data_IF_894608738131
#
_entry.id   IF_894608738131
#
_cell.length_a   1.000
_cell.length_b   1.000
_cell.length_c   1.000
_cell.angle_alpha   90.00
_cell.angle_beta   90.00
_cell.angle_gamma   90.00
#
_symmetry.space_group_name_H-M   'P 1'
#
loop_
_entity.id
_entity.type
_entity.pdbx_description
1 polymer ?
#
# COMPACT_ATOMS: atom_id res chain seq x y z
N UNK A 1 -22.84 26.39 9.91
CA UNK A 1 -21.98 25.52 8.69
C UNK A 1 -21.03 25.65 9.84
N UNK A 2 -20.69 24.21 10.07
CA UNK A 2 -19.77 23.90 11.14
C UNK A 2 -18.63 23.77 10.32
N UNK A 3 -17.48 24.12 11.81
CA UNK A 3 -16.13 24.68 11.38
C UNK A 3 -15.13 23.45 11.61
N UNK A 4 -15.44 22.22 11.50
CA UNK A 4 -14.45 20.97 11.75
C UNK A 4 -13.48 20.58 10.57
N UNK A 5 -12.79 21.37 10.13
CA UNK A 5 -11.60 20.72 9.26
C UNK A 5 -10.30 21.24 9.99
N UNK A 6 -9.69 20.39 11.02
CA UNK A 6 -8.64 20.68 11.63
C UNK A 6 -8.23 19.41 12.34
N UNK A 7 -7.03 18.98 11.32
CA UNK A 7 -5.94 17.65 11.53
C UNK A 7 -5.69 16.85 10.94
N UNK A 8 -6.72 16.67 9.47
CA UNK A 8 -6.45 15.53 9.40
C UNK A 8 -5.58 15.14 7.71
N UNK A 9 -5.23 16.81 7.36
CA UNK A 9 -4.27 16.35 6.00
C UNK A 9 -2.96 16.47 5.78
N UNK A 10 -2.17 16.49 7.14
CA UNK A 10 -0.53 16.15 7.50
C UNK A 10 -0.76 14.44 7.50
N UNK A 11 -1.58 13.95 8.26
CA UNK A 11 -1.58 12.63 8.33
C UNK A 11 -1.94 11.84 7.31
N UNK A 12 -2.76 12.09 6.55
CA UNK A 12 -3.20 11.30 5.32
C UNK A 12 -1.92 11.34 4.37
N UNK A 13 -0.88 12.61 4.12
CA UNK A 13 0.13 12.38 3.36
C UNK A 13 1.22 11.71 4.07
N UNK A 14 1.41 11.99 5.01
CA UNK A 14 2.02 11.13 5.75
C UNK A 14 1.84 9.12 5.93
N UNK A 15 0.68 9.28 6.04
CA UNK A 15 -0.07 7.82 5.69
C UNK A 15 0.03 7.24 4.52
N UNK A 16 0.38 8.26 3.07
CA UNK A 16 0.49 7.53 1.93
C UNK A 16 1.88 7.04 1.69
N UNK A 17 2.52 8.13 2.12
CA UNK A 17 4.04 7.82 1.96
C UNK A 17 4.40 6.76 2.71
N UNK A 18 4.19 6.20 3.93
CA UNK A 18 4.61 5.48 4.77
C UNK A 18 3.91 4.01 4.04
N UNK A 19 2.74 4.15 3.40
CA UNK A 19 2.33 2.89 2.30
C UNK A 19 2.98 2.69 1.57
N UNK A 20 4.12 3.53 0.66
CA UNK A 20 4.43 3.60 0.03
C UNK A 20 3.81 3.94 -1.23
N UNK A 21 3.24 4.77 -1.37
CA UNK A 21 2.88 5.44 -2.57
C UNK A 21 3.80 6.98 -3.02
N UNK A 22 4.19 6.73 -4.05
CA UNK A 22 5.40 7.29 -4.35
C UNK A 22 4.37 8.11 -5.20
N UNK A 23 5.35 9.46 -5.77
CA UNK A 23 5.38 10.51 -6.66
C UNK A 23 3.76 11.21 -7.34
N UNK A 24 3.58 9.85 -8.09
CA UNK A 24 2.75 10.12 -9.09
C UNK A 24 1.44 9.54 -8.26
N UNK A 25 1.29 8.84 -7.52
CA UNK A 25 -0.40 8.07 -7.16
C UNK A 25 -0.41 9.01 -5.55
N UNK A 26 0.27 10.40 -5.12
CA UNK A 26 0.49 10.97 -4.43
C UNK A 26 -0.20 12.25 -5.12
N UNK A 27 0.17 12.72 -6.24
CA UNK A 27 -0.25 13.68 -6.84
C UNK A 27 -1.51 13.54 -7.50
N UNK A 28 -1.81 12.14 -8.21
CA UNK A 28 -3.49 11.83 -8.31
C UNK A 28 -4.26 11.99 -7.26
N UNK A 29 -4.07 11.32 -6.03
CA UNK A 29 -4.54 11.33 -4.98
C UNK A 29 -4.67 12.98 -4.73
N UNK A 30 -4.07 14.00 -4.31
CA UNK A 30 -4.36 15.55 -4.49
C UNK A 30 -5.33 15.91 -5.21
N UNK A 31 -5.16 15.33 -6.72
CA UNK A 31 -6.17 15.96 -7.62
C UNK A 31 -7.31 15.78 -7.17
N UNK A 32 -7.67 14.43 -7.21
CA UNK A 32 -8.72 13.79 -7.04
C UNK A 32 -9.63 14.32 -5.56
N UNK A 33 -8.80 14.79 -4.39
CA UNK A 33 -9.39 14.94 -3.24
C UNK A 33 -9.07 16.33 -3.41
N UNK A 34 -9.13 17.19 -4.23
CA UNK A 34 -9.32 18.46 -3.95
C UNK A 34 -10.39 18.89 -4.74
N UNK A 35 -10.56 17.92 -5.83
CA UNK A 35 -11.92 18.23 -7.26
C UNK A 35 -13.13 17.52 -6.12
N UNK A 36 -12.73 16.69 -5.08
CA UNK A 36 -13.80 16.22 -3.94
C UNK A 36 -14.39 15.11 -4.29
N UNK A 37 -13.48 14.30 -5.53
CA UNK A 37 -14.26 12.43 -5.59
C UNK A 37 -13.18 11.85 -4.70
N UNK A 38 -13.91 11.29 -3.27
CA UNK A 38 -14.12 10.43 -2.39
C UNK A 38 -13.85 9.20 -3.19
N UNK A 39 -14.63 9.04 -3.86
CA UNK A 39 -14.68 7.21 -4.50
C UNK A 39 -13.37 7.01 -5.26
N UNK A 40 -13.16 8.27 -6.17
CA UNK A 40 -11.63 7.93 -6.79
C UNK A 40 -10.54 7.76 -6.16
N UNK A 41 -10.59 8.38 -4.87
CA UNK A 41 -9.93 8.35 -4.53
C UNK A 41 -9.47 6.83 -3.20
N UNK A 42 -10.73 6.77 -3.14
CA UNK A 42 -10.50 5.07 -2.49
C UNK A 42 -10.45 3.86 -3.86
N UNK A 43 -10.54 4.21 -4.65
CA UNK A 43 -10.28 3.38 -6.08
C UNK A 43 -8.73 3.17 -5.93
N UNK A 44 -8.23 4.10 -6.45
CA UNK A 44 -6.74 4.31 -6.37
C UNK A 44 -6.16 3.76 -5.36
N UNK A 45 -6.54 4.25 -3.98
CA UNK A 45 -6.08 3.17 -2.78
C UNK A 45 -6.43 2.13 -2.66
N UNK A 46 -7.32 1.35 -3.18
CA UNK A 46 -8.23 0.12 -3.31
C UNK A 46 -7.05 -0.93 -4.12
N UNK A 47 -6.94 -0.08 -5.36
CA UNK A 47 -5.51 -0.24 -6.41
C UNK A 47 -4.48 -0.56 -5.75
N UNK A 48 -3.65 0.69 -5.19
CA UNK A 48 -1.99 0.34 -4.70
C UNK A 48 -2.12 -0.82 -3.43
N UNK A 49 -2.95 -0.89 -2.55
CA UNK A 49 -3.46 -2.07 -1.86
C UNK A 49 -2.70 -3.55 -2.31
N UNK A 50 -3.76 -3.90 -3.76
CA UNK A 50 -4.18 -4.79 -4.80
C UNK A 50 -2.26 -4.98 -5.21
N UNK A 51 -1.50 -4.15 -5.69
CA UNK A 51 -0.50 -4.26 -6.00
C UNK A 51 0.53 -4.38 -5.12
N UNK A 52 0.63 -4.07 -4.07
CA UNK A 52 1.37 -4.37 -2.43
C UNK A 52 1.24 -6.06 -2.36
N UNK A 53 -0.26 -6.22 -2.23
CA UNK A 53 -0.13 -7.59 -1.96
C UNK A 53 0.33 -8.22 -2.73
N UNK A 54 -0.24 -8.25 -4.25
CA UNK A 54 0.80 -9.58 -5.51
C UNK A 54 2.37 -8.98 -5.73
N UNK A 55 2.88 -8.12 -4.69
CA UNK A 55 4.22 -7.83 -4.61
C UNK A 55 4.80 -8.85 -3.89
N UNK A 56 3.97 -8.33 -2.49
CA UNK A 56 4.09 -9.35 -1.12
C UNK A 56 3.97 -10.77 -2.10
N UNK A 57 2.91 -11.29 -2.30
CA UNK A 57 2.93 -12.90 -2.79
C UNK A 57 4.42 -13.36 -3.41
N UNK A 58 4.90 -12.15 -4.64
CA UNK A 58 5.96 -12.15 -5.35
C UNK A 58 7.52 -12.58 -4.84
N UNK A 59 7.47 -11.83 -3.52
CA UNK A 59 8.19 -11.90 -2.61
C UNK A 59 8.36 -13.21 -1.22
N UNK A 60 7.21 -13.27 -1.33
CA UNK A 60 7.10 -14.83 -0.25
C UNK A 60 7.39 -16.23 -1.82
N UNK A 61 7.44 -15.97 -2.75
CA UNK A 61 7.71 -17.41 -3.29
C UNK A 61 9.39 -18.40 -2.56
N UNK A 62 10.13 -16.93 -3.30
CA UNK A 62 11.53 -17.52 -2.79
C UNK A 62 11.70 -18.13 -1.74
N UNK A 63 10.98 -17.53 -0.66
CA UNK A 63 10.94 -18.00 0.76
C UNK A 63 10.32 -19.50 0.99
N UNK A 64 9.62 -19.57 0.38
CA UNK A 64 8.74 -21.06 0.08
C UNK A 64 9.82 -21.87 -0.52
N UNK A 65 10.59 -21.47 -1.35
CA UNK A 65 11.83 -22.66 -2.15
C UNK A 65 12.78 -22.63 -1.22
N UNK A 66 12.98 -21.71 -0.39
CA UNK A 66 14.11 -21.81 0.43
C UNK A 66 13.63 -22.77 1.80
N UNK A 67 12.72 -22.40 2.23
CA UNK A 67 12.03 -23.37 3.51
C UNK A 67 11.76 -25.10 3.20
N UNK A 68 11.68 -25.11 1.50
CA UNK A 68 11.79 -26.46 1.29
C UNK A 68 12.78 -27.07 0.77
N UNK A 69 14.09 -26.43 0.52
CA UNK A 69 15.54 -26.72 0.80
C UNK A 69 15.65 -26.99 2.09
N UNK A 70 15.87 -26.54 3.19
CA UNK A 70 16.00 -26.16 4.57
C UNK A 70 15.63 -27.42 4.81
N UNK A 71 14.07 -27.80 4.87
CA UNK A 71 13.19 -29.42 5.63
C UNK A 71 13.64 -30.31 4.92
N UNK A 72 14.13 -30.24 3.47
CA UNK A 72 14.72 -31.50 2.78
C UNK A 72 16.13 -31.78 3.90
N UNK A 73 17.22 -30.83 3.65
CA UNK A 73 18.62 -30.82 4.62
C UNK A 73 18.25 -30.98 5.93
N UNK A 74 17.26 -30.49 6.76
CA UNK A 74 17.33 -31.05 8.02
C UNK A 74 16.38 -32.89 8.52
N UNK A 75 15.72 -33.23 7.22
CA UNK A 75 15.53 -34.44 7.44
C UNK A 75 17.19 -35.76 7.05
N UNK A 76 17.71 -35.08 6.97
CA UNK A 76 18.97 -35.86 6.52
C UNK A 76 20.03 -35.92 7.95
N UNK A 77 19.44 -35.22 8.65
CA UNK A 77 20.44 -35.42 10.08
C UNK A 77 19.68 -35.85 10.99
#
# INVERSE_FOLDING_TARGET
MNKERCGVTETVEYGLRDAGCAGELIDRYRVLEKDGDTKACLDLLRRHRCELVCALHEAQKPIDVCDWIIRGLEKEL
#
